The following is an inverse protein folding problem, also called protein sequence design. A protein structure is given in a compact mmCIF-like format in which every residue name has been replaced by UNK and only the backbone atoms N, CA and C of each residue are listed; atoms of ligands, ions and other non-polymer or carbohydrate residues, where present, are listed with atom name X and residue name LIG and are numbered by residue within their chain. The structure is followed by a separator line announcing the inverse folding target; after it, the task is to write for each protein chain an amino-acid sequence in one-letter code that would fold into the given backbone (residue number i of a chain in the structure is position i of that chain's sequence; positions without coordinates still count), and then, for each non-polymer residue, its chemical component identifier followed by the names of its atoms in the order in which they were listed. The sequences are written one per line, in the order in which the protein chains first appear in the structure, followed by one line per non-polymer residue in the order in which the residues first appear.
data_IF_309810798919
#
_entry.id   IF_309810798919
#
_cell.length_a   1.000
_cell.length_b   1.000
_cell.length_c   1.000
_cell.angle_alpha   90.00
_cell.angle_beta   90.00
_cell.angle_gamma   90.00
#
_symmetry.space_group_name_H-M   'P 1'
#
loop_
_entity.id
_entity.type
_entity.pdbx_description
1 polymer ?
#
# COMPACT_ATOMS: atom_id res chain seq x y z
N UNK A 1 -8.01 24.60 -10.73
CA UNK A 1 -6.67 23.80 -11.09
C UNK A 1 -6.39 22.85 -11.55
N UNK A 2 -6.68 22.42 -12.80
CA UNK A 2 -6.45 20.83 -12.60
C UNK A 2 -5.19 20.32 -12.58
N UNK A 3 -5.12 19.67 -11.47
CA UNK A 3 -4.38 18.55 -11.47
C UNK A 3 -3.63 17.36 -12.20
N UNK A 4 -2.52 17.52 -12.33
CA UNK A 4 -1.68 16.77 -13.57
C UNK A 4 -1.67 15.60 -13.04
N UNK A 5 -2.59 13.97 -13.39
CA UNK A 5 -2.76 13.16 -13.16
C UNK A 5 -1.64 11.63 -13.09
N UNK A 6 -0.50 11.68 -12.87
CA UNK A 6 0.65 10.58 -12.83
C UNK A 6 0.35 9.37 -12.59
N UNK A 7 0.17 8.33 -13.84
CA UNK A 7 -0.24 7.14 -13.00
C UNK A 7 1.70 6.69 -12.99
N UNK A 8 1.79 6.23 -11.74
CA UNK A 8 3.41 5.64 -11.23
C UNK A 8 3.01 4.58 -12.51
N UNK A 9 3.95 4.53 -13.26
CA UNK A 9 5.50 3.41 -14.39
C UNK A 9 4.45 3.17 -15.59
N UNK A 10 5.28 4.05 -16.56
CA UNK A 10 5.61 3.80 -18.05
C UNK A 10 7.07 3.22 -18.50
N UNK A 11 6.76 1.89 -19.18
CA UNK A 11 7.83 1.88 -20.31
C UNK A 11 9.33 1.74 -19.86
N UNK A 12 9.69 1.28 -18.87
CA UNK A 12 11.23 0.97 -18.21
C UNK A 12 11.57 -0.39 -18.22
N UNK A 13 12.67 -1.10 -19.00
CA UNK A 13 13.46 -2.19 -18.79
C UNK A 13 13.76 -2.33 -17.22
N UNK A 14 14.25 -3.65 -17.16
CA UNK A 14 14.56 -4.31 -15.72
C UNK A 14 15.55 -3.20 -14.96
N UNK A 15 16.88 -3.28 -15.60
CA UNK A 15 17.65 -2.48 -15.50
C UNK A 15 17.35 -0.95 -14.97
N UNK A 16 16.87 -0.18 -16.09
CA UNK A 16 16.28 1.08 -16.01
C UNK A 16 15.86 1.37 -14.43
N UNK A 17 14.52 0.81 -14.46
CA UNK A 17 13.74 0.75 -13.15
C UNK A 17 14.67 0.51 -12.08
N UNK A 18 16.21 -0.67 -11.83
CA UNK A 18 16.64 -0.37 -10.63
C UNK A 18 17.70 0.78 -10.88
N UNK A 19 18.41 1.56 -11.85
CA UNK A 19 19.21 2.75 -11.85
C UNK A 19 17.88 3.93 -11.35
N UNK A 20 16.99 3.77 -11.88
CA UNK A 20 15.75 5.02 -11.30
C UNK A 20 15.19 5.29 -9.71
N UNK A 21 15.19 3.43 -8.89
CA UNK A 21 15.01 3.54 -7.97
C UNK A 21 16.30 3.70 -6.99
N UNK A 22 17.68 3.37 -7.97
CA UNK A 22 18.85 3.79 -6.43
C UNK A 22 18.74 5.74 -6.87
N UNK A 23 18.32 6.40 -7.77
CA UNK A 23 18.38 7.64 -8.21
C UNK A 23 17.36 8.31 -6.65
N UNK A 24 16.36 7.64 -7.12
CA UNK A 24 15.70 8.12 -5.69
C UNK A 24 16.04 8.04 -4.04
N UNK A 25 16.40 6.49 -4.27
CA UNK A 25 16.85 6.21 -3.20
C UNK A 25 18.40 7.08 -2.16
N UNK A 26 18.87 6.77 -3.13
CA UNK A 26 20.22 7.15 -2.97
C UNK A 26 20.45 9.00 -2.38
N UNK A 27 19.61 9.46 -2.36
CA UNK A 27 20.07 11.20 -2.12
C UNK A 27 19.27 11.35 -0.99
N UNK A 28 18.09 10.38 -0.95
CA UNK A 28 17.50 10.71 0.71
C UNK A 28 18.65 9.83 1.94
N UNK A 29 19.40 9.53 1.39
CA UNK A 29 20.27 8.56 2.86
C UNK A 29 20.87 9.91 3.57
N UNK A 30 21.28 11.06 3.32
CA UNK A 30 21.66 12.09 3.80
C UNK A 30 20.80 12.42 4.77
N UNK A 31 19.27 12.24 4.28
CA UNK A 31 18.30 12.98 5.61
C UNK A 31 18.47 11.90 6.92
N UNK A 32 17.87 12.03 7.79
CA UNK A 32 17.92 11.44 9.54
C UNK A 32 16.98 10.74 9.38
N UNK A 33 15.72 11.68 8.98
CA UNK A 33 14.39 10.75 9.06
C UNK A 33 14.27 9.45 8.22
N UNK A 34 15.05 9.48 6.77
CA UNK A 34 14.80 8.47 6.04
C UNK A 34 15.63 7.17 6.34
N UNK A 35 16.89 7.44 7.26
CA UNK A 35 17.64 7.04 7.67
C UNK A 35 17.27 6.11 9.10
N UNK A 36 16.76 6.58 9.55
CA UNK A 36 15.28 5.96 10.89
C UNK A 36 14.16 5.37 10.33
N UNK A 37 13.59 5.74 9.33
CA UNK A 37 12.80 4.91 8.76
C UNK A 37 13.18 3.68 7.84
N UNK A 38 14.54 4.01 7.20
CA UNK A 38 14.66 2.50 6.96
C UNK A 38 15.50 1.18 7.99
N UNK A 39 16.23 2.04 9.05
CA UNK A 39 16.13 0.89 9.94
C UNK A 39 15.13 0.21 10.43
N UNK A 40 14.30 0.82 10.54
CA UNK A 40 13.01 0.65 11.20
C UNK A 40 11.91 -0.32 10.18
N UNK A 41 11.83 -0.29 8.82
CA UNK A 41 11.84 -1.40 8.47
C UNK A 41 12.78 -2.44 7.84
N UNK A 42 13.90 -2.26 7.64
CA UNK A 42 14.49 -3.13 7.93
C UNK A 42 14.70 -4.11 9.04
N UNK A 43 14.32 -4.11 10.56
CA UNK A 43 14.14 -4.43 11.50
C UNK A 43 12.52 -5.28 11.57
N UNK A 44 11.87 -4.32 11.10
CA UNK A 44 10.81 -5.13 10.96
C UNK A 44 10.99 -6.05 10.27
N UNK A 45 11.16 -6.09 9.18
CA UNK A 45 11.47 -7.16 7.95
C UNK A 45 12.14 -8.26 8.25
N UNK A 46 13.32 -8.04 9.13
CA UNK A 46 13.91 -9.47 9.47
C UNK A 46 13.33 -9.75 10.82
N UNK A 47 12.81 -9.11 11.61
CA UNK A 47 12.15 -9.80 12.99
C UNK A 47 10.91 -10.61 12.36
N UNK A 48 10.36 -10.33 11.25
CA UNK A 48 8.98 -11.00 10.65
C UNK A 48 9.13 -12.23 10.74
N UNK A 49 10.75 -12.64 9.96
CA UNK A 49 10.90 -14.12 9.83
C UNK A 49 10.74 -14.62 8.61
N UNK A 50 11.14 -13.04 7.28
CA UNK A 50 10.80 -14.38 5.98
C UNK A 50 11.58 -15.21 5.33
N UNK A 51 11.12 -15.90 4.17
CA UNK A 51 11.40 -16.71 4.68
C UNK A 51 13.24 -17.16 3.69
N UNK A 52 13.54 -16.10 3.07
CA UNK A 52 15.17 -16.48 3.00
C UNK A 52 15.59 -14.69 3.16
N UNK A 53 17.27 -14.63 3.17
CA UNK A 53 18.04 -13.55 3.01
C UNK A 53 17.45 -12.59 2.02
N UNK A 54 17.45 -13.00 0.71
CA UNK A 54 17.31 -12.46 -0.19
C UNK A 54 15.99 -12.13 -0.23
N UNK A 55 14.65 -12.87 -0.13
CA UNK A 55 13.74 -12.03 -0.10
C UNK A 55 13.27 -10.91 1.05
N UNK A 56 13.88 -11.03 2.39
CA UNK A 56 14.28 -10.04 3.22
C UNK A 56 14.82 -8.69 2.85
N UNK A 57 15.94 -8.71 1.69
CA UNK A 57 16.72 -7.48 1.18
C UNK A 57 15.66 -7.23 -0.19
N UNK A 58 14.74 -8.04 -0.70
CA UNK A 58 13.91 -7.32 -2.09
C UNK A 58 12.57 -6.79 -1.29
N UNK A 59 12.66 -7.07 -0.30
CA UNK A 59 11.19 -6.32 0.62
C UNK A 59 11.34 -5.41 0.81
N UNK A 60 12.84 -5.12 1.61
CA UNK A 60 13.50 -3.90 2.41
C UNK A 60 13.87 -2.68 1.33
N UNK A 61 14.17 -3.30 0.20
CA UNK A 61 14.73 -2.49 -1.07
C UNK A 61 13.14 -2.23 -1.60
N UNK A 62 12.24 -2.65 -1.69
CA UNK A 62 10.43 -2.22 -2.47
C UNK A 62 9.73 -1.22 -1.23
N UNK A 63 10.50 -1.53 0.04
CA UNK A 63 9.69 -0.66 1.04
C UNK A 63 10.48 1.05 1.03
N UNK A 64 11.77 0.92 0.64
CA UNK A 64 12.20 1.65 0.97
C UNK A 64 12.65 2.72 -0.26
N UNK A 65 12.14 1.67 -1.57
CA UNK A 65 11.54 2.73 -2.59
C UNK A 65 10.09 3.66 -2.52
N UNK A 66 9.50 2.71 -2.27
CA UNK A 66 7.79 3.68 -2.06
C UNK A 66 8.14 4.27 -0.92
N UNK A 67 8.88 5.10 0.36
CA UNK A 67 8.96 5.81 1.00
C UNK A 67 9.68 6.98 0.03
N UNK A 68 10.67 6.80 -0.18
CA UNK A 68 11.25 7.81 -1.12
C UNK A 68 10.45 8.09 -1.94
N UNK A 69 10.07 7.54 -2.41
CA UNK A 69 9.12 7.86 -4.13
C UNK A 69 7.47 8.63 -3.32
N UNK A 70 7.23 8.57 -2.15
CA UNK A 70 5.90 9.13 -2.21
C UNK A 70 6.66 10.32 -1.67
N UNK A 71 7.85 10.52 -0.49
CA UNK A 71 8.34 11.98 -0.35
C UNK A 71 9.00 12.45 -1.29
N UNK A 72 9.05 11.87 -2.59
CA UNK A 72 9.97 12.37 -3.78
C UNK A 72 8.29 13.53 -4.15
N UNK A 73 7.35 12.71 -4.50
CA UNK A 73 5.75 13.29 -5.16
C UNK A 73 5.41 14.09 -3.99
N UNK A 74 5.87 14.55 -2.91
CA UNK A 74 5.57 15.28 -1.94
C UNK A 74 5.88 16.59 -2.27
N UNK A 75 6.79 16.37 -3.01
CA UNK A 75 7.91 18.05 -2.77
C UNK A 75 7.98 18.54 -4.63
N UNK A 76 6.89 17.52 -5.66
CA UNK A 76 6.27 18.12 -6.50
C UNK A 76 4.99 18.57 -6.07
N UNK A 77 4.50 20.36 -6.69
CA UNK A 77 3.44 20.88 -6.56
C UNK A 77 2.26 20.98 -7.29
N UNK A 78 1.26 20.47 -6.72
CA UNK A 78 -0.14 20.49 -7.52
C UNK A 78 -0.34 19.25 -8.73
N UNK A 79 0.47 17.84 -7.96
CA UNK A 79 0.12 16.33 -8.85
C UNK A 79 -0.95 15.20 -7.96
N UNK A 80 -1.58 14.21 -8.41
CA UNK A 80 -1.91 13.40 -8.02
C UNK A 80 -1.32 12.25 -8.42
N UNK A 81 -0.52 11.33 -8.06
CA UNK A 81 -0.02 9.72 -7.78
C UNK A 81 -0.83 9.01 -7.14
N UNK A 82 -1.32 8.60 -8.10
CA UNK A 82 -2.37 7.26 -8.28
C UNK A 82 -0.98 6.09 -7.81
N UNK A 83 -1.23 4.94 -6.67
CA UNK A 83 -0.03 4.00 -6.56
C UNK A 83 -0.97 2.90 -6.79
N UNK A 84 -1.07 2.26 -8.04
CA UNK A 84 -1.58 0.77 -7.91
C UNK A 84 -0.48 -0.22 -6.94
N UNK A 85 -1.05 -0.88 -6.26
CA UNK A 85 -0.08 -1.87 -5.13
C UNK A 85 1.07 -0.79 -3.97
N UNK A 86 0.57 0.00 -4.09
CA UNK A 86 1.28 0.83 -2.74
C UNK A 86 1.94 0.47 -1.67
N UNK A 87 2.05 1.32 -0.56
CA UNK A 87 2.66 1.18 0.37
C UNK A 87 2.01 -0.08 1.22
N UNK A 88 0.93 -0.44 1.22
CA UNK A 88 -0.31 -1.13 2.05
C UNK A 88 -0.07 -2.56 1.83
N UNK A 89 0.24 -2.89 0.69
CA UNK A 89 0.46 -4.19 -0.21
C UNK A 89 2.11 -4.64 0.15
N UNK A 90 3.13 -3.49 0.04
CA UNK A 90 4.46 -4.13 0.83
C UNK A 90 4.13 -4.56 2.20
N UNK A 91 3.27 -3.73 2.84
CA UNK A 91 3.25 -4.66 4.77
C UNK A 91 2.48 -5.49 4.39
N UNK A 92 0.90 -5.27 3.86
CA UNK A 92 0.91 -7.03 3.59
C UNK A 92 1.07 -8.28 2.99
N UNK A 93 2.14 -8.26 2.10
CA UNK A 93 3.29 -9.22 1.95
C UNK A 93 4.17 -9.42 2.55
N UNK A 94 4.50 -8.79 3.85
CA UNK A 94 5.38 -9.15 4.81
C UNK A 94 4.76 -9.75 6.12
N UNK A 95 2.98 -9.50 6.40
CA UNK A 95 2.29 -9.73 7.49
C UNK A 95 1.88 -11.13 7.21
N UNK A 96 1.44 -11.31 5.59
CA UNK A 96 1.25 -12.74 4.70
C UNK A 96 2.28 -13.90 4.99
N UNK A 97 3.36 -13.03 5.00
CA UNK A 97 4.70 -14.78 4.87
C UNK A 97 5.10 -14.68 6.35
N UNK A 98 4.98 -13.46 7.41
CA UNK A 98 5.35 -13.32 8.63
C UNK A 98 5.04 -14.94 9.30
N UNK A 99 5.96 -15.41 10.29
CA UNK A 99 5.77 -16.21 10.86
C UNK A 99 5.20 -16.21 12.17
N UNK A 100 4.13 -14.99 12.19
CA UNK A 100 3.26 -14.39 13.23
C UNK A 100 4.64 -14.06 14.60
N UNK A 101 5.43 -13.54 14.65
CA UNK A 101 6.61 -13.19 15.45
C UNK A 101 6.18 -11.90 16.18
N UNK A 102 5.79 -11.24 17.05
CA UNK A 102 6.00 -10.59 17.46
C UNK A 102 7.59 -9.64 17.13
N UNK A 103 7.30 -8.22 16.29
CA UNK A 103 8.42 -7.48 16.23
C UNK A 103 8.14 -6.49 17.00
N UNK A 104 9.69 -5.89 17.42
CA UNK A 104 9.78 -4.61 18.16
C UNK A 104 9.25 -3.41 17.41
N UNK A 105 9.02 -3.24 16.03
CA UNK A 105 8.45 -2.31 15.55
C UNK A 105 6.93 -2.85 14.93
N UNK A 106 5.82 -1.83 15.00
CA UNK A 106 4.67 -1.96 14.27
C UNK A 106 4.64 -1.47 13.20
N UNK A 107 4.04 -2.43 11.99
CA UNK A 107 3.83 -1.94 10.81
C UNK A 107 3.31 -0.33 10.93
N UNK A 108 1.79 -0.17 11.54
CA UNK A 108 1.32 0.88 11.62
C UNK A 108 2.35 1.97 12.17
N UNK A 109 2.81 2.39 13.01
CA UNK A 109 3.90 3.18 13.32
C UNK A 109 5.04 3.22 12.78
N UNK A 110 5.22 2.71 11.50
CA UNK A 110 6.19 2.40 10.65
C UNK A 110 5.05 3.45 9.72
N UNK A 111 4.23 3.28 8.95
CA UNK A 111 3.23 4.25 8.31
C UNK A 111 3.19 5.19 8.58
N UNK A 112 2.67 5.23 9.76
CA UNK A 112 2.32 6.72 10.55
C UNK A 112 3.77 7.74 10.65
N UNK A 113 4.70 6.83 11.03
CA UNK A 113 6.52 7.07 10.57
C UNK A 113 6.29 8.11 9.36
N UNK A 114 6.30 7.46 8.03
CA UNK A 114 6.44 8.18 6.87
C UNK A 114 5.29 9.32 6.32
N UNK A 115 4.39 9.24 7.37
CA UNK A 115 3.03 10.24 7.45
C UNK A 115 1.73 9.92 6.29
N UNK A 116 1.06 9.97 6.69
CA UNK A 116 -0.16 9.29 6.00
C UNK A 116 -1.07 10.63 5.91
N UNK A 117 -1.04 11.89 6.35
CA UNK A 117 -2.43 13.02 6.49
C UNK A 117 -2.79 13.41 4.75
N UNK A 118 -2.20 13.08 4.45
CA UNK A 118 -2.22 13.59 2.52
C UNK A 118 -2.74 12.39 2.15
N UNK A 119 -2.55 11.12 2.26
CA UNK A 119 -2.82 9.38 1.79
C UNK A 119 -4.08 9.55 1.78
N UNK A 120 -4.63 8.69 0.51
CA UNK A 120 -6.19 8.44 0.26
C UNK A 120 -5.90 6.83 0.31
N UNK A 121 -5.80 5.98 1.14
CA UNK A 121 -6.17 4.47 0.98
C UNK A 121 -7.67 3.97 0.72
N UNK A 122 -7.50 3.42 -0.61
CA UNK A 122 -8.76 2.68 -1.28
C UNK A 122 -8.72 1.06 -0.89
N UNK A 123 -9.97 0.63 0.06
CA UNK A 123 -10.03 -0.63 0.23
C UNK A 123 -11.14 -1.16 -0.37
N UNK A 124 -10.76 -1.93 -1.89
CA UNK A 124 -11.92 -2.71 -2.67
C UNK A 124 -12.46 -3.80 -2.47
N UNK A 125 -13.56 -4.03 -1.40
CA UNK A 125 -14.25 -4.61 -0.58
C UNK A 125 -15.26 -5.78 -2.02
N UNK A 126 -14.31 -7.25 -2.64
CA UNK A 126 -14.89 -7.83 -3.83
C UNK A 126 -15.08 -9.39 -3.09
N UNK A 127 -16.03 -9.88 -3.47
CA UNK A 127 -16.16 -11.10 -3.42
C UNK A 127 -14.30 -12.14 -3.96
N UNK A 128 -13.95 -12.93 -3.12
CA UNK A 128 -12.54 -13.64 -3.41
C UNK A 128 -13.05 -14.22 -4.76
N UNK A 129 -14.27 -15.20 -5.10
CA UNK A 129 -14.44 -15.34 -6.57
C UNK A 129 -14.43 -14.40 -7.58
N UNK A 130 -15.06 -13.22 -7.76
CA UNK A 130 -14.22 -12.07 -8.14
C UNK A 130 -13.23 -11.91 -8.36
N UNK A 131 -12.34 -11.76 -7.44
CA UNK A 131 -10.95 -11.74 -7.56
C UNK A 131 -10.20 -12.75 -8.32
N UNK A 132 -10.10 -13.78 -8.06
CA UNK A 132 -10.19 -15.00 -8.59
C UNK A 132 -10.33 -14.76 -10.02
N UNK A 133 -11.50 -14.82 -10.79
CA UNK A 133 -12.02 -14.74 -12.40
C UNK A 133 -10.95 -14.19 -12.53
N UNK A 134 -11.23 -12.72 -12.11
CA UNK A 134 -10.44 -11.54 -12.88
C UNK A 134 -8.83 -12.01 -13.00
N UNK A 135 -7.87 -12.73 -11.85
CA UNK A 135 -7.00 -13.14 -12.14
C UNK A 135 -6.64 -13.92 -12.94
N UNK A 136 -7.58 -15.01 -13.13
CA UNK A 136 -7.17 -16.05 -13.84
C UNK A 136 -7.38 -15.38 -15.54
N UNK A 137 -8.22 -14.37 -15.82
CA UNK A 137 -8.42 -13.97 -17.10
C UNK A 137 -7.44 -13.05 -17.63
N UNK A 138 -6.21 -12.99 -16.85
CA UNK A 138 -4.87 -12.23 -16.86
C UNK A 138 -4.26 -13.11 -17.70
N UNK A 139 -3.95 -14.73 -17.93
CA UNK A 139 -3.41 -15.18 -18.77
C UNK A 139 -1.82 -15.34 -18.71
N UNK A 140 -1.21 -14.53 -17.51
CA UNK A 140 -0.01 -14.61 -17.20
C UNK A 140 0.27 -15.29 -16.03
N UNK A 141 1.45 -15.57 -15.47
CA UNK A 141 1.81 -16.28 -13.75
C UNK A 141 2.43 -15.74 -12.95
N UNK A 142 2.65 -14.15 -13.30
CA UNK A 142 3.06 -13.13 -12.40
C UNK A 142 2.84 -13.27 -10.77
N UNK A 143 1.22 -13.35 -10.55
CA UNK A 143 0.60 -13.72 -9.15
C UNK A 143 1.45 -15.15 -8.53
N UNK A 144 1.65 -15.09 -7.45
CA UNK A 144 1.81 -16.44 -6.56
C UNK A 144 0.35 -16.60 -6.70
N UNK A 145 -0.60 -15.95 -6.12
CA UNK A 145 -1.95 -16.85 -6.20
C UNK A 145 -2.38 -17.25 -7.43
N UNK A 146 -1.52 -17.29 -8.70
CA UNK A 146 -2.24 -17.90 -10.08
C UNK A 146 -0.53 -19.28 -10.12
N UNK A 147 0.42 -18.98 -9.00
CA UNK A 147 1.67 -20.20 -9.03
C UNK A 147 1.12 -21.80 -7.81
N UNK A 148 -0.02 -20.77 -7.21
CA UNK A 148 -0.45 -22.23 -5.97
C UNK A 148 -0.83 -23.00 -6.89
N UNK A 149 -0.65 -24.07 -5.65
CA UNK A 149 -1.09 -25.94 -6.34
C UNK A 149 -2.61 -25.54 -5.97
N UNK A 150 -3.45 -26.35 -6.80
CA UNK A 150 -4.82 -26.53 -6.47
C UNK A 150 -5.23 -26.75 -5.18
N UNK A 151 -4.70 -27.51 -4.90
CA UNK A 151 -5.01 -27.95 -3.26
C UNK A 151 -4.55 -26.80 -2.57
N UNK A 152 -4.21 -26.03 -2.52
CA UNK A 152 -3.78 -25.02 -1.31
C UNK A 152 -4.46 -23.75 -1.41
N UNK A 153 -4.66 -23.33 -2.86
CA UNK A 153 -5.51 -22.43 -3.34
C UNK A 153 -6.25 -21.70 -2.54
N UNK A 154 -7.76 -22.60 -2.16
CA UNK A 154 -8.60 -21.84 -1.56
C UNK A 154 -8.18 -21.33 -0.29
N UNK A 155 -7.55 -21.85 0.89
CA UNK A 155 -6.50 -21.39 1.74
C UNK A 155 -5.96 -20.25 1.81
N UNK A 156 -5.18 -20.05 0.90
CA UNK A 156 -4.78 -18.88 0.02
C UNK A 156 -5.22 -17.84 0.09
N UNK A 157 -6.51 -17.93 -0.79
CA UNK A 157 -7.27 -16.90 -0.88
C UNK A 157 -7.97 -16.12 0.42
N UNK A 158 -8.61 -17.09 1.37
CA UNK A 158 -9.27 -17.12 2.78
C UNK A 158 -7.99 -15.89 3.71
N UNK A 159 -6.86 -16.52 3.35
CA UNK A 159 -5.68 -16.36 4.38
C UNK A 159 -5.36 -14.35 3.87
N UNK A 160 -5.30 -14.54 2.61
CA UNK A 160 -5.04 -12.91 1.86
C UNK A 160 -6.44 -11.84 2.41
N UNK A 161 -7.52 -12.61 2.04
CA UNK A 161 -8.69 -11.88 2.53
C UNK A 161 -9.03 -11.57 3.70
N UNK A 162 -8.61 -12.42 4.77
CA UNK A 162 -8.26 -12.19 6.02
C UNK A 162 -7.07 -10.98 6.25
N UNK A 163 -6.25 -11.64 5.83
CA UNK A 163 -5.05 -10.51 6.14
C UNK A 163 -5.45 -9.09 5.82
N UNK A 164 -6.16 -8.56 4.66
CA UNK A 164 -6.47 -7.31 3.64
C UNK A 164 -7.67 -6.91 4.85
N UNK A 165 -8.18 -7.72 5.43
CA UNK A 165 -9.69 -7.12 6.33
C UNK A 165 -9.09 -6.77 7.63
N UNK A 166 -7.93 -7.39 8.48
CA UNK A 166 -7.13 -6.84 9.20
C UNK A 166 -6.19 -5.62 9.41
N UNK A 167 -5.70 -5.40 7.85
CA UNK A 167 -5.20 -4.02 8.14
C UNK A 167 -5.80 -3.29 7.72
N UNK A 168 -6.95 -3.55 7.17
CA UNK A 168 -8.30 -2.18 6.84
C UNK A 168 -8.60 -1.96 8.20
N UNK A 169 -9.19 -2.95 9.24
CA UNK A 169 -9.55 -2.87 10.59
C UNK A 169 -8.39 -1.78 11.29
N UNK A 170 -7.41 -2.01 11.36
CA UNK A 170 -5.80 -0.82 12.00
C UNK A 170 -6.13 -0.13 11.40
N UNK A 171 -5.82 -0.03 10.02
CA UNK A 171 -5.96 1.57 9.53
C UNK A 171 -7.19 2.34 10.05
N UNK A 172 -8.87 1.83 9.88
CA UNK A 172 -9.77 2.48 10.82
C UNK A 172 -9.47 2.68 12.04
N UNK A 173 -8.94 1.87 12.96
CA UNK A 173 -8.84 1.75 14.45
C UNK A 173 -7.73 3.37 14.93
N UNK A 174 -6.12 2.52 14.03
CA UNK A 174 -5.38 3.86 14.24
C UNK A 174 -5.52 5.32 13.72
N UNK A 175 -5.98 5.29 12.83
CA UNK A 175 -6.56 6.28 11.88
C UNK A 175 -7.58 7.58 12.65
N UNK A 176 -8.95 6.70 13.58
CA UNK A 176 -9.29 7.36 14.56
C UNK A 176 -9.17 7.95 15.96
N UNK A 177 -7.70 7.10 15.82
CA UNK A 177 -7.26 7.87 17.32
C UNK A 177 -6.05 9.07 17.16
N UNK A 178 -5.69 9.33 15.93
CA UNK A 178 -4.04 10.20 16.04
C UNK A 178 -4.75 11.49 14.87
N UNK A 179 -3.96 12.60 15.64
CA UNK A 179 -4.08 13.49 14.67
C UNK A 179 -3.78 13.70 13.50
N UNK A 180 -2.85 12.26 12.65
CA UNK A 180 -2.22 12.03 11.64
C UNK A 180 -3.10 11.12 10.57
N UNK A 181 -4.61 10.89 10.82
CA UNK A 181 -5.33 10.29 9.83
C UNK A 181 -5.38 10.77 8.30
N UNK A 182 -4.80 9.55 7.89
CA UNK A 182 -5.07 9.43 6.35
C UNK A 182 -6.75 9.38 6.31
N UNK A 183 -7.13 8.91 5.04
CA UNK A 183 -8.63 8.69 4.53
C UNK A 183 -8.58 7.27 3.99
N UNK A 184 -9.34 6.70 4.58
CA UNK A 184 -9.73 5.08 3.75
C UNK A 184 -10.91 5.12 3.37
N UNK A 185 -11.11 5.07 2.30
CA UNK A 185 -11.94 4.44 1.71
C UNK A 185 -12.34 3.48 1.37
N UNK A 186 -13.36 2.71 1.48
CA UNK A 186 -13.90 1.33 1.14
C UNK A 186 -15.28 1.46 0.45
N UNK A 187 -14.65 0.54 -0.53
CA UNK A 187 -15.77 0.77 -2.16
C UNK A 187 -16.11 -0.98 -1.79
N UNK A 188 -17.20 -1.70 -2.11
CA UNK A 188 -18.23 -2.67 -2.24
C UNK A 188 -18.14 -2.88 -4.25
N UNK A 189 -17.30 -3.74 -4.38
CA UNK A 189 -16.63 -4.38 -5.77
C UNK A 189 -17.99 -5.26 -6.21
N UNK A 190 -19.25 -5.24 -7.04
CA UNK A 190 -20.32 -6.40 -7.12
C UNK A 190 -19.21 -7.27 -8.53
N UNK A 191 -19.78 -8.03 -8.47
CA UNK A 191 -19.56 -9.42 -9.33
C UNK A 191 -19.17 -8.93 -10.73
N UNK A 192 -20.69 -7.79 -11.15
CA UNK A 192 -20.39 -7.87 -13.12
C UNK A 192 -20.50 -6.04 -12.83
N UNK A 193 -19.45 -5.56 -11.98
CA UNK A 193 -19.61 -4.23 -11.77
C UNK A 193 -17.85 -3.74 -12.93
N UNK A 194 -18.23 -2.67 -13.90
CA UNK A 194 -17.14 -2.61 -15.09
C UNK A 194 -16.13 -1.88 -14.48
N UNK A 195 -14.64 -1.96 -14.59
CA UNK A 195 -13.29 -1.37 -13.89
C UNK A 195 -13.96 0.04 -14.08
N UNK A 196 -14.77 0.99 -14.82
CA UNK A 196 -15.53 2.49 -14.97
C UNK A 196 -16.13 2.42 -14.28
N UNK A 197 -17.15 1.70 -13.70
CA UNK A 197 -18.25 1.86 -12.68
C UNK A 197 -17.57 1.65 -11.32
N UNK A 198 -16.62 1.11 -11.00
CA UNK A 198 -15.76 0.70 -10.00
C UNK A 198 -14.86 2.27 -9.45
N UNK A 199 -13.93 2.52 -10.46
CA UNK A 199 -13.62 3.88 -10.21
C UNK A 199 -14.01 5.56 -10.05
N UNK A 200 -15.31 5.03 -10.74
CA UNK A 200 -16.36 6.49 -10.13
C UNK A 200 -17.03 6.26 -8.65
N UNK A 201 -17.13 4.90 -8.47
CA UNK A 201 -17.52 4.68 -6.71
C UNK A 201 -16.01 4.98 -6.05
N UNK A 202 -15.05 5.01 -6.36
CA UNK A 202 -14.03 5.10 -5.62
C UNK A 202 -13.75 6.66 -6.12
N UNK A 203 -13.97 7.18 -6.88
CA UNK A 203 -13.60 8.51 -6.50
C UNK A 203 -14.57 9.30 -5.63
N UNK A 204 -16.08 9.03 -5.69
CA UNK A 204 -17.03 9.53 -5.23
C UNK A 204 -16.64 8.94 -3.26
N UNK A 205 -16.43 8.11 -3.05
CA UNK A 205 -15.78 7.42 -1.61
C UNK A 205 -14.73 8.39 -1.12
N UNK A 206 -13.45 8.70 -2.06
CA UNK A 206 -12.85 9.06 -1.71
C UNK A 206 -12.92 10.88 -1.44
N UNK A 207 -13.50 11.33 -2.55
CA UNK A 207 -13.93 12.82 -1.79
C UNK A 207 -15.20 12.72 -1.17
N UNK A 208 -16.31 12.17 -0.90
CA UNK A 208 -17.02 12.04 0.21
C UNK A 208 -15.72 12.13 1.66
N UNK A 209 -15.07 11.23 2.33
CA UNK A 209 -13.71 10.50 3.26
C UNK A 209 -13.00 12.02 2.88
N UNK A 210 -12.57 12.66 2.26
CA UNK A 210 -11.79 14.16 1.98
C UNK A 210 -12.45 14.97 2.82
N UNK A 211 -14.06 15.42 2.14
CA UNK A 211 -14.41 16.64 2.61
C UNK A 211 -14.82 16.06 4.44
N UNK A 212 -15.84 15.20 4.94
CA UNK A 212 -15.71 14.81 6.14
C UNK A 212 -14.38 15.14 7.03
N UNK A 213 -12.97 14.59 6.64
CA UNK A 213 -11.53 15.04 7.12
C UNK A 213 -11.75 16.07 7.08
N UNK A 214 -11.72 17.15 6.25
CA UNK A 214 -12.52 18.83 6.12
C UNK A 214 -12.93 19.60 6.80
N UNK A 215 -14.36 18.92 7.62
CA UNK A 215 -15.18 19.19 7.92
C UNK A 215 -14.87 19.43 9.34
N UNK A 216 -14.25 18.31 9.75
CA UNK A 216 -13.49 17.56 11.42
C UNK A 216 -12.31 18.66 11.53
N UNK A 217 -11.39 18.81 11.11
CA UNK A 217 -10.32 20.21 10.85
C UNK A 217 -11.26 21.49 11.50
N UNK A 218 -12.20 21.86 10.16
CA UNK A 218 -12.64 22.87 10.74
C UNK A 218 -13.48 23.12 12.27
N UNK A 219 -13.95 22.01 12.61
CA UNK A 219 -14.30 21.58 14.09
C UNK A 219 -13.54 21.94 15.05
N UNK A 220 -12.46 21.43 14.62
CA UNK A 220 -11.20 21.41 16.02
C UNK A 220 -10.63 23.23 16.02
N UNK A 221 -10.51 23.70 15.23
CA UNK A 221 -10.10 25.14 15.25
C UNK A 221 -11.15 25.96 15.43
N UNK A 222 -12.52 25.74 15.83
CA UNK A 222 -13.19 26.60 17.04
C UNK A 222 -13.45 26.28 18.26
#
# INVERSE_FOLDING_TARGET
MVADVRVAWEARNFIGRQIYRIGIIAPRFKDREFRSLFARIARFVIESGQSSIVDAARVIWNLSFLVAYVQSERAEKNTIAIMDQGLLQGFLSILLKSRHRATSEKWLDILFAIGVHDIAFVHLRGELGVARDRLQKRGDRSSRMQRASPDRDFDLWLTADRACREIAADLEGGMGTEDHAGVLAAVVVERFASPEDVAERVLDAVLLACLKRHRLCDSVGQ
#
